data_IF_833168383845
#
_entry.id   IF_833168383845
#
_cell.length_a   1.000
_cell.length_b   1.000
_cell.length_c   1.000
_cell.angle_alpha   90.00
_cell.angle_beta   90.00
_cell.angle_gamma   90.00
#
_symmetry.space_group_name_H-M   'P 1'
#
loop_
_entity.id
_entity.type
_entity.pdbx_description
1 polymer ?
#
# COMPACT_ATOMS: atom_id res chain seq x y z
N UNK A 1 2.81 8.04 -4.90
CA UNK A 1 2.95 8.69 -5.79
C UNK A 1 4.51 8.72 -6.23
N UNK A 2 4.76 7.68 -7.50
CA UNK A 2 5.88 8.20 -8.52
C UNK A 2 6.27 9.08 -8.83
N UNK A 3 7.47 10.12 -8.03
CA UNK A 3 7.68 11.75 -8.53
C UNK A 3 8.61 11.50 -9.62
N UNK A 4 7.94 11.31 -10.71
CA UNK A 4 8.42 11.83 -12.07
C UNK A 4 9.24 13.00 -11.99
N UNK A 5 10.53 13.46 -12.23
CA UNK A 5 11.52 14.09 -12.17
C UNK A 5 11.97 14.61 -13.39
N UNK A 6 11.26 15.67 -14.41
CA UNK A 6 11.55 16.18 -15.68
C UNK A 6 12.60 16.94 -15.53
N UNK A 7 14.23 16.81 -16.41
CA UNK A 7 15.41 17.29 -16.09
C UNK A 7 15.53 18.87 -16.19
N UNK A 8 14.02 19.84 -17.01
CA UNK A 8 14.69 21.11 -16.52
C UNK A 8 14.26 21.27 -15.04
N UNK A 9 13.21 20.36 -13.83
CA UNK A 9 12.89 20.70 -12.65
C UNK A 9 14.13 20.80 -11.78
N UNK A 10 15.11 19.55 -12.39
CA UNK A 10 16.53 19.36 -11.05
C UNK A 10 17.02 20.24 -10.88
N UNK A 11 17.06 21.24 -11.45
CA UNK A 11 17.38 22.90 -11.27
C UNK A 11 17.01 23.51 -10.45
N UNK A 12 15.56 23.16 -9.79
CA UNK A 12 14.85 23.67 -9.58
C UNK A 12 14.17 23.16 -7.81
N UNK A 13 15.26 22.18 -7.47
CA UNK A 13 14.66 21.15 -5.79
C UNK A 13 15.33 21.89 -5.30
N UNK A 14 14.70 23.33 -4.81
CA UNK A 14 14.32 23.46 -3.04
C UNK A 14 13.11 23.14 -2.68
N UNK A 15 12.37 22.17 -3.63
CA UNK A 15 11.03 22.17 -3.12
C UNK A 15 10.46 20.71 -2.99
N UNK A 16 11.48 20.23 -3.23
CA UNK A 16 11.07 18.47 -2.34
C UNK A 16 10.51 18.65 -0.81
N UNK A 17 8.88 19.31 -1.11
CA UNK A 17 8.16 18.90 0.79
C UNK A 17 8.58 17.49 0.74
N UNK A 18 9.19 17.37 2.26
CA UNK A 18 9.16 15.58 2.86
C UNK A 18 10.35 15.00 2.41
N UNK A 19 11.46 15.56 2.53
CA UNK A 19 12.35 14.92 2.88
C UNK A 19 12.47 14.74 4.78
N UNK A 20 11.34 14.28 5.26
CA UNK A 20 11.32 14.33 6.29
C UNK A 20 12.67 13.27 6.89
N UNK A 21 13.32 13.30 7.67
CA UNK A 21 14.46 12.43 8.76
C UNK A 21 13.17 11.13 9.60
N UNK A 22 13.30 9.87 8.83
CA UNK A 22 12.81 9.37 9.93
C UNK A 22 13.31 9.83 11.52
N UNK A 23 11.84 10.00 11.80
CA UNK A 23 12.15 10.18 13.23
C UNK A 23 11.99 8.74 13.66
N UNK A 24 12.68 8.14 15.04
CA UNK A 24 12.27 6.80 15.44
C UNK A 24 10.83 6.56 16.40
N UNK A 25 10.74 7.31 16.90
CA UNK A 25 9.54 7.85 17.40
C UNK A 25 8.31 7.81 17.27
N UNK A 26 8.11 8.69 15.98
CA UNK A 26 6.62 8.73 15.42
C UNK A 26 6.88 8.34 13.73
N UNK A 27 5.24 8.35 13.62
CA UNK A 27 5.38 7.98 12.07
C UNK A 27 5.41 9.29 10.82
N UNK A 28 6.33 8.91 10.17
CA UNK A 28 6.30 9.97 9.15
C UNK A 28 6.25 9.93 7.77
N UNK A 29 6.15 11.37 7.00
CA UNK A 29 6.04 11.00 5.06
C UNK A 29 7.48 10.52 5.26
N UNK A 30 8.10 9.41 4.42
CA UNK A 30 9.35 9.20 4.14
C UNK A 30 9.74 9.25 2.52
N UNK A 31 10.93 9.27 1.94
CA UNK A 31 11.08 8.99 0.75
C UNK A 31 11.62 7.55 1.16
N UNK A 32 11.26 6.96 -0.03
CA UNK A 32 12.53 6.05 -0.76
C UNK A 32 12.41 5.90 -2.51
N UNK A 33 13.53 4.87 -2.40
CA UNK A 33 14.10 4.69 -3.35
C UNK A 33 13.57 2.55 -3.66
N UNK A 34 13.28 2.48 -4.60
CA UNK A 34 12.95 0.97 -4.81
C UNK A 34 14.03 0.02 -5.81
N UNK A 35 15.16 -0.42 -5.14
CA UNK A 35 15.74 -0.60 -5.83
C UNK A 35 16.17 -2.76 -6.21
N UNK A 36 16.47 -3.02 -6.55
CA UNK A 36 16.38 -4.63 -7.24
C UNK A 36 15.95 -5.18 -6.55
N UNK A 37 17.00 -4.85 -4.65
CA UNK A 37 17.00 -6.05 -4.18
C UNK A 37 16.04 -5.37 -3.03
N UNK A 38 16.01 -4.42 -2.51
CA UNK A 38 15.13 -3.78 -1.34
C UNK A 38 14.43 -2.34 -1.94
N UNK A 39 13.72 -1.84 -0.56
CA UNK A 39 13.58 -0.18 -0.28
C UNK A 39 14.36 0.28 0.39
N UNK A 40 14.99 1.16 -0.51
CA UNK A 40 16.05 2.15 0.43
C UNK A 40 15.66 3.38 0.82
N UNK A 41 15.28 4.02 2.13
CA UNK A 41 15.30 5.50 2.79
C UNK A 41 16.11 6.10 1.78
N UNK A 42 15.72 7.03 0.87
CA UNK A 42 16.55 8.22 0.57
C UNK A 42 16.04 9.42 1.47
N UNK A 43 17.58 9.84 1.86
CA UNK A 43 18.01 11.08 2.76
C UNK A 43 18.01 12.49 2.22
N UNK A 44 18.82 12.67 1.12
CA UNK A 44 18.63 13.91 -0.01
C UNK A 44 18.95 13.56 -1.27
N UNK A 45 18.42 14.31 -2.39
CA UNK A 45 19.19 14.43 -3.35
C UNK A 45 19.35 15.50 -4.03
N UNK A 46 20.18 15.43 -4.81
CA UNK A 46 21.67 16.27 -5.81
C UNK A 46 21.76 15.86 -6.94
N UNK A 47 22.12 17.19 -7.43
CA UNK A 47 22.62 17.46 -9.04
C UNK A 47 23.90 17.67 -8.94
N UNK A 48 24.93 16.90 -9.46
CA UNK A 48 26.14 16.69 -10.06
C UNK A 48 26.39 16.41 -11.05
N UNK A 49 27.50 17.29 -12.31
CA UNK A 49 28.34 16.31 -12.95
C UNK A 49 27.41 15.78 -14.04
N UNK A 50 25.98 16.12 -14.46
CA UNK A 50 25.21 15.52 -15.21
C UNK A 50 24.47 14.16 -14.44
N UNK A 51 24.62 14.22 -12.98
CA UNK A 51 23.83 12.84 -12.51
C UNK A 51 22.97 13.34 -11.25
N UNK A 52 22.09 12.75 -11.21
CA UNK A 52 21.13 12.27 -9.78
C UNK A 52 21.65 11.91 -9.16
N UNK A 53 22.28 12.77 -7.57
CA UNK A 53 23.03 11.61 -6.61
C UNK A 53 22.08 11.63 -5.75
N UNK A 54 21.56 10.50 -5.73
CA UNK A 54 20.40 9.75 -4.21
C UNK A 54 21.69 9.17 -3.58
N UNK A 55 21.26 10.18 -1.67
CA UNK A 55 21.81 10.06 -0.90
C UNK A 55 20.97 9.13 0.32
N UNK A 56 21.48 7.77 0.24
CA UNK A 56 20.58 6.96 1.36
C UNK A 56 20.86 7.38 2.81
N UNK A 57 20.11 6.84 3.94
CA UNK A 57 19.93 7.11 4.84
C UNK A 57 21.03 6.32 5.54
N UNK A 58 21.77 5.09 5.05
CA UNK A 58 22.55 4.62 5.73
C UNK A 58 24.41 4.73 4.75
N UNK A 59 24.11 6.26 4.65
CA UNK A 59 25.06 6.97 4.13
C UNK A 59 25.54 6.63 2.78
N UNK A 60 24.98 5.48 1.90
CA UNK A 60 25.49 4.95 0.49
C UNK A 60 24.76 6.08 -0.06
N UNK A 61 25.30 6.02 -1.38
CA UNK A 61 24.92 6.92 -3.03
C UNK A 61 24.58 5.52 -3.95
N UNK A 62 23.48 6.10 -4.60
CA UNK A 62 22.95 5.79 -5.44
C UNK A 62 23.06 6.93 -6.97
N UNK A 63 23.72 6.71 -8.18
CA UNK A 63 23.61 7.98 -9.41
C UNK A 63 22.81 7.46 -10.58
N UNK A 64 22.20 8.13 -10.97
CA UNK A 64 21.32 8.09 -12.30
C UNK A 64 21.58 9.07 -13.34
N UNK A 65 22.22 9.09 -14.47
CA UNK A 65 22.51 10.04 -15.21
C UNK A 65 21.55 10.71 -15.92
N UNK A 66 21.69 11.85 -16.30
CA UNK A 66 20.84 13.17 -16.23
C UNK A 66 20.56 12.90 -17.85
N UNK A 67 20.15 12.12 -18.49
CA UNK A 67 20.27 12.42 -19.80
C UNK A 67 19.21 13.33 -20.25
N UNK A 68 19.25 14.55 -21.43
CA UNK A 68 18.38 15.55 -21.70
C UNK A 68 16.61 15.14 -22.32
N UNK A 69 15.97 15.48 -21.12
CA UNK A 69 14.31 14.59 -21.84
C UNK A 69 13.99 13.05 -21.42
N UNK A 70 14.66 12.27 -20.42
CA UNK A 70 14.42 11.14 -20.52
C UNK A 70 13.96 11.98 -18.81
N UNK A 71 13.02 10.72 -18.43
CA UNK A 71 12.84 10.63 -16.81
C UNK A 71 13.85 9.77 -16.01
N UNK A 72 14.42 10.88 -14.96
CA UNK A 72 15.60 9.80 -13.77
C UNK A 72 15.01 8.56 -13.53
N UNK A 73 16.07 7.30 -13.98
CA UNK A 73 15.51 5.96 -14.15
C UNK A 73 15.54 5.23 -12.92
N UNK A 74 16.07 6.51 -11.72
CA UNK A 74 15.60 5.85 -10.07
C UNK A 74 13.91 6.31 -9.60
N UNK A 75 12.83 5.66 -9.54
CA UNK A 75 11.67 5.82 -8.81
C UNK A 75 11.84 6.18 -7.59
N UNK A 76 11.45 7.57 -7.13
CA UNK A 76 11.15 7.96 -6.19
C UNK A 76 9.95 7.36 -5.36
N UNK A 77 9.72 7.43 -4.53
CA UNK A 77 8.23 7.11 -3.87
C UNK A 77 7.99 7.84 -2.66
N UNK A 78 7.17 8.38 -2.10
CA UNK A 78 6.55 8.77 -1.05
C UNK A 78 5.64 7.61 -0.10
N UNK A 79 6.21 7.22 1.08
CA UNK A 79 4.99 5.72 1.74
C UNK A 79 4.67 6.88 3.14
N UNK A 80 4.05 6.65 3.88
CA UNK A 80 3.99 6.11 5.34
C UNK A 80 4.82 5.68 5.71
N UNK A 81 5.76 5.92 6.41
CA UNK A 81 6.54 5.00 7.31
C UNK A 81 6.23 4.72 9.04
N UNK A 82 5.62 3.68 9.59
CA UNK A 82 4.58 3.58 10.39
C UNK A 82 5.68 3.22 11.66
N UNK A 83 5.71 4.04 12.61
CA UNK A 83 5.83 3.20 13.57
C UNK A 83 4.78 3.21 15.03
N UNK A 84 4.54 2.14 15.78
CA UNK A 84 3.83 1.47 16.28
C UNK A 84 3.23 2.30 17.39
N UNK A 85 1.59 2.57 16.99
CA UNK A 85 0.61 3.32 17.45
C UNK A 85 0.54 4.85 17.70
N UNK A 86 1.39 5.30 16.50
CA UNK A 86 1.74 6.57 16.34
C UNK A 86 1.20 6.71 14.80
N UNK A 87 0.17 6.08 14.17
CA UNK A 87 -0.24 6.30 12.67
C UNK A 87 -1.53 7.26 12.81
N UNK A 88 -1.24 8.40 12.80
CA UNK A 88 -2.33 9.79 12.99
C UNK A 88 -3.09 10.06 11.94
N UNK A 89 -4.17 10.61 12.27
CA UNK A 89 -5.10 11.21 11.09
C UNK A 89 -4.75 12.55 10.18
N UNK A 90 -3.89 13.51 10.84
CA UNK A 90 -3.03 14.48 10.33
C UNK A 90 -1.78 14.22 9.26
N UNK A 91 -1.46 13.15 9.70
CA UNK A 91 -0.30 12.37 8.71
C UNK A 91 -0.70 11.84 7.27
N UNK A 92 -2.33 10.91 7.65
CA UNK A 92 -2.54 10.37 6.90
C UNK A 92 -3.91 11.22 5.87
N UNK A 93 -4.23 12.07 6.50
CA UNK A 93 -4.48 13.31 5.46
C UNK A 93 -3.93 14.44 4.17
N UNK A 94 -2.78 14.52 5.10
CA UNK A 94 -1.52 15.29 3.70
C UNK A 94 -1.41 14.37 3.01
N UNK A 95 -1.18 12.75 3.55
CA UNK A 95 -0.51 12.26 2.31
C UNK A 95 -1.77 11.37 0.93
N UNK A 96 -2.96 11.55 1.94
CA UNK A 96 -3.90 11.15 1.25
C UNK A 96 -4.54 12.17 -0.42
N UNK A 97 -3.74 13.16 -0.29
CA UNK A 97 -3.67 14.14 -1.48
C UNK A 97 -2.96 13.74 -3.22
N UNK A 98 -2.00 12.68 -2.39
CA UNK A 98 -1.31 11.65 -3.64
C UNK A 98 -2.35 10.53 -4.06
N UNK A 99 -3.30 10.38 -3.63
CA UNK A 99 -4.11 9.30 -4.24
C UNK A 99 -3.62 7.90 -4.01
N UNK A 100 -2.67 7.45 -3.56
CA UNK A 100 -2.19 6.20 -3.38
C UNK A 100 -1.67 6.30 -2.22
N UNK A 101 -1.89 5.67 -1.41
CA UNK A 101 -1.63 5.57 0.04
C UNK A 101 -0.70 4.27 0.20
N UNK A 102 0.45 4.40 0.56
CA UNK A 102 1.50 3.41 0.74
C UNK A 102 2.37 3.28 2.28
N UNK A 103 2.11 2.15 2.94
CA UNK A 103 2.10 2.28 4.40
C UNK A 103 3.75 1.14 4.38
N UNK A 104 4.62 1.50 5.22
CA UNK A 104 5.90 0.87 5.48
C UNK A 104 6.30 0.75 6.59
N UNK A 105 7.30 -0.19 7.01
CA UNK A 105 7.74 0.27 9.13
C UNK A 105 6.83 -0.95 9.86
N UNK A 106 6.22 -0.57 11.01
CA UNK A 106 5.73 -1.41 11.51
C UNK A 106 4.36 -0.57 12.42
N UNK A 107 3.65 -1.36 12.21
CA UNK A 107 2.18 -0.62 12.72
C UNK A 107 1.49 -1.80 13.83
N UNK A 108 1.32 -1.66 14.91
CA UNK A 108 0.28 -2.42 15.79
C UNK A 108 -1.23 -2.05 15.45
N UNK A 109 -1.93 -2.98 16.56
CA UNK A 109 -3.23 -3.20 16.32
C UNK A 109 -4.14 -1.66 16.48
N UNK A 110 -3.63 -0.71 17.01
CA UNK A 110 -3.91 0.53 17.32
C UNK A 110 -4.43 0.95 16.06
N UNK A 111 -3.07 1.25 14.98
CA UNK A 111 -2.58 1.71 13.86
C UNK A 111 -4.00 1.35 12.46
N UNK A 112 -4.08 0.01 12.84
CA UNK A 112 -5.02 -1.01 12.26
C UNK A 112 -6.66 -0.52 12.45
N UNK A 113 -6.87 -0.57 14.02
CA UNK A 113 -8.34 -0.73 14.58
C UNK A 113 -8.42 1.15 14.62
N UNK A 114 -8.79 1.75 13.31
CA UNK A 114 -9.05 3.30 13.55
C UNK A 114 -9.67 3.87 12.02
N UNK A 115 -10.72 3.18 12.22
CA UNK A 115 -12.07 3.24 11.38
C UNK A 115 -12.16 4.53 11.04
N UNK A 116 -12.19 5.59 11.97
CA UNK A 116 -13.01 7.00 11.95
C UNK A 116 -11.51 8.11 11.59
N UNK A 117 -10.70 7.79 10.93
CA UNK A 117 -9.65 8.87 11.26
C UNK A 117 -9.41 9.48 10.37
N UNK A 118 -9.90 9.39 8.90
CA UNK A 118 -10.10 10.27 7.96
C UNK A 118 -11.53 10.60 7.77
N UNK A 119 -11.93 11.67 7.66
CA UNK A 119 -13.13 12.67 7.05
C UNK A 119 -13.30 11.34 5.93
N UNK A 120 -14.34 11.85 5.43
CA UNK A 120 -15.25 11.23 3.84
C UNK A 120 -14.67 11.80 3.15
N UNK A 121 -13.88 13.09 3.08
CA UNK A 121 -13.30 13.84 1.66
C UNK A 121 -12.07 13.37 1.64
N UNK A 122 -11.16 12.97 2.58
CA UNK A 122 -9.78 12.26 2.99
C UNK A 122 -9.85 10.93 2.03
N UNK A 123 -10.81 10.00 2.93
CA UNK A 123 -11.40 8.80 2.07
C UNK A 123 -11.13 8.84 0.72
N UNK A 124 -11.91 9.59 0.50
CA UNK A 124 -12.21 9.49 -1.26
C UNK A 124 -11.40 10.06 -2.14
N UNK A 125 -10.10 10.57 -1.35
CA UNK A 125 -8.99 11.21 -2.01
C UNK A 125 -7.83 9.75 -2.66
N UNK A 126 -8.48 8.78 -2.04
CA UNK A 126 -7.26 7.38 -1.87
C UNK A 126 -8.18 6.79 -3.02
N UNK A 127 -7.27 6.14 -4.23
CA UNK A 127 -7.80 5.38 -5.27
C UNK A 127 -6.74 3.91 -4.87
N UNK A 128 -5.96 4.21 -4.36
CA UNK A 128 -4.91 2.98 -4.22
C UNK A 128 -4.32 2.42 -2.80
N UNK A 129 -4.30 1.57 -2.42
CA UNK A 129 -3.60 0.98 -1.01
C UNK A 129 -2.80 0.35 -1.02
N UNK A 130 -1.28 0.33 -0.76
CA UNK A 130 0.03 -0.83 -0.56
C UNK A 130 0.22 -1.03 0.49
N UNK A 131 0.04 -1.76 1.58
CA UNK A 131 1.05 -2.17 2.23
C UNK A 131 1.55 -3.49 2.58
N UNK A 132 2.30 -4.25 1.68
CA UNK A 132 3.15 -5.02 1.45
C UNK A 132 4.63 -5.15 1.56
N UNK A 133 4.99 -3.70 2.70
CA UNK A 133 5.84 -3.39 3.04
C UNK A 133 5.94 -2.97 4.64
N UNK A 134 4.54 -3.34 4.99
CA UNK A 134 4.31 -3.09 6.47
C UNK A 134 4.57 -4.29 7.18
N UNK A 135 5.30 -4.23 8.50
CA UNK A 135 5.33 -5.67 9.27
C UNK A 135 4.39 -5.11 10.61
N UNK A 136 2.69 -6.03 10.37
CA UNK A 136 1.91 -6.13 11.02
C UNK A 136 1.68 -7.64 11.84
N UNK A 137 2.63 -8.29 12.03
CA UNK A 137 2.99 -9.31 12.60
C UNK A 137 2.29 -9.55 13.89
N UNK A 138 2.07 -8.55 14.61
CA UNK A 138 1.60 -8.56 15.89
C UNK A 138 -0.29 -8.31 16.19
N UNK A 139 -0.49 -7.39 14.62
CA UNK A 139 -2.32 -7.16 14.60
C UNK A 139 -3.02 -8.60 14.56
N UNK A 140 -4.38 -8.71 15.05
CA UNK A 140 -5.02 -9.64 15.31
C UNK A 140 -6.64 -9.57 14.50
N UNK A 141 -6.47 -8.27 14.03
CA UNK A 141 -7.65 -8.00 13.42
C UNK A 141 -7.30 -6.61 12.20
N UNK A 142 -8.12 -6.83 10.98
CA UNK A 142 -8.83 -5.58 10.60
C UNK A 142 -9.96 -5.29 10.22
N UNK A 143 -10.69 -5.43 11.67
CA UNK A 143 -12.03 -4.19 11.41
C UNK A 143 -12.03 -3.03 11.19
N UNK A 144 -12.65 -2.92 10.14
CA UNK A 144 -13.38 -1.20 9.38
C UNK A 144 -11.81 -0.79 8.77
N UNK A 145 -10.40 -1.39 8.83
CA UNK A 145 -9.17 -0.80 8.24
C UNK A 145 -9.58 0.01 6.80
N UNK A 146 -10.29 -0.59 6.09
CA UNK A 146 -10.25 0.15 4.65
C UNK A 146 -11.93 0.41 4.15
N UNK A 147 -12.82 0.81 5.73
CA UNK A 147 -14.23 1.08 5.25
C UNK A 147 -14.39 1.92 4.91
N UNK A 148 -15.27 2.35 3.79
CA UNK A 148 -15.72 3.65 3.06
C UNK A 148 -15.30 4.12 2.71
N UNK A 149 -14.04 3.67 2.00
CA UNK A 149 -12.37 4.54 0.83
C UNK A 149 -13.83 4.26 -0.73
N UNK A 150 -14.83 5.35 -0.69
CA UNK A 150 -15.70 4.82 -2.15
C UNK A 150 -14.55 5.25 -3.35
N UNK A 151 -13.95 5.76 -3.63
CA UNK A 151 -13.17 5.81 -5.06
C UNK A 151 -11.24 4.91 -4.67
N UNK A 152 -11.31 3.98 -3.47
CA UNK A 152 -10.74 2.92 -3.55
C UNK A 152 -10.60 1.69 -4.84
N UNK A 153 -9.86 1.81 -5.74
CA UNK A 153 -9.89 0.74 -7.11
C UNK A 153 -8.94 -0.17 -6.61
N UNK A 154 -8.17 -0.51 -6.39
CA UNK A 154 -6.59 -1.54 -6.02
C UNK A 154 -6.49 -1.66 -4.82
N UNK A 155 -6.12 -2.76 -4.00
CA UNK A 155 -5.74 -2.78 -2.39
C UNK A 155 -4.78 -3.81 -2.52
N UNK A 156 -3.27 -3.72 -2.05
CA UNK A 156 -2.45 -4.68 -2.33
C UNK A 156 -1.96 -5.38 -0.83
N UNK A 157 -2.08 -6.41 -0.27
CA UNK A 157 -2.13 -6.70 1.15
C UNK A 157 -0.58 -7.70 1.36
N UNK A 158 0.36 -7.80 -0.35
CA UNK A 158 1.38 -8.42 -0.03
C UNK A 158 1.86 -9.29 0.86
N UNK A 159 0.84 -10.37 1.15
CA UNK A 159 0.98 -11.69 1.95
C UNK A 159 0.99 -11.24 3.77
N UNK A 160 0.52 -9.92 4.03
CA UNK A 160 0.47 -9.45 5.64
C UNK A 160 -0.24 -10.38 5.91
N UNK A 161 -1.48 -10.76 5.69
CA UNK A 161 -2.40 -11.62 6.95
C UNK A 161 -1.81 -12.40 6.93
N UNK A 162 -1.97 -12.79 8.46
CA UNK A 162 -1.24 -14.25 8.96
C UNK A 162 -2.06 -14.77 9.52
N UNK A 163 -2.23 -16.33 9.71
CA UNK A 163 -2.89 -17.32 10.51
C UNK A 163 -3.08 -16.30 12.18
N UNK A 164 -2.58 -15.24 12.65
CA UNK A 164 -2.78 -14.81 14.30
C UNK A 164 -4.16 -14.03 13.57
N UNK A 165 -4.61 -13.65 12.33
CA UNK A 165 -5.71 -12.75 12.35
C UNK A 165 -6.87 -13.47 12.49
N UNK A 166 -7.88 -12.74 13.43
CA UNK A 166 -9.18 -13.48 13.94
C UNK A 166 -10.19 -12.18 12.93
N UNK A 167 -9.69 -11.16 13.23
CA UNK A 167 -11.37 -10.67 12.60
C UNK A 167 -10.97 -9.61 11.75
N UNK A 168 -11.67 -9.64 10.45
CA UNK A 168 -12.28 -8.85 9.08
C UNK A 168 -13.04 -8.02 8.86
N UNK A 169 -14.01 -8.47 10.09
CA UNK A 169 -15.12 -7.40 10.16
C UNK A 169 -15.38 -6.02 9.28
N UNK A 170 -16.20 -6.18 8.26
CA UNK A 170 -16.56 -4.79 7.78
C UNK A 170 -14.85 -3.94 6.52
N UNK A 171 -13.85 -4.66 7.09
CA UNK A 171 -12.79 -4.64 6.56
C UNK A 171 -12.31 -3.60 5.14
N UNK A 172 -13.11 -4.39 3.93
CA UNK A 172 -13.39 -3.45 2.89
C UNK A 172 -14.86 -3.13 2.64
N UNK A 173 -15.75 -3.01 3.80
CA UNK A 173 -16.84 -2.74 3.48
C UNK A 173 -17.45 -1.14 2.39
N UNK A 174 -18.39 -1.09 1.94
CA UNK A 174 -18.67 -0.10 1.04
C UNK A 174 -17.57 0.27 0.03
N UNK A 175 -16.60 -0.06 -0.16
CA UNK A 175 -15.53 0.43 -1.24
C UNK A 175 -16.02 0.47 -2.87
N UNK A 176 -16.99 1.13 -3.06
CA UNK A 176 -18.12 1.25 -3.98
C UNK A 176 -17.27 1.35 -5.22
N UNK A 177 -15.74 1.33 -5.91
CA UNK A 177 -15.10 1.65 -6.56
C UNK A 177 -14.09 0.62 -6.48
N UNK A 178 -14.03 -0.48 -5.65
CA UNK A 178 -13.21 -1.25 -5.17
C UNK A 178 -13.57 -1.97 -6.73
N UNK A 179 -11.92 -2.27 -7.70
CA UNK A 179 -11.99 -3.51 -9.01
C UNK A 179 -11.27 -4.44 -8.40
N UNK A 180 -10.47 -4.55 -7.89
CA UNK A 180 -9.17 -5.48 -7.51
C UNK A 180 -8.34 -5.77 -6.38
N UNK A 181 -8.67 -6.71 -5.29
CA UNK A 181 -7.79 -7.07 -3.95
C UNK A 181 -6.97 -7.82 -4.28
N UNK A 182 -5.31 -8.19 -3.84
CA UNK A 182 -4.28 -8.91 -3.79
C UNK A 182 -4.11 -9.35 -2.33
N UNK A 183 -4.87 -10.49 -2.15
CA UNK A 183 -4.22 -11.21 -0.82
C UNK A 183 -3.34 -12.18 -1.20
N UNK A 184 -2.41 -12.38 -2.39
CA UNK A 184 -1.08 -13.22 -2.52
C UNK A 184 -0.26 -13.19 -0.80
N UNK A 185 -0.18 -15.00 -1.03
CA UNK A 185 0.35 -15.37 0.34
C UNK A 185 -0.03 -14.75 1.29
N UNK A 186 -1.13 -14.55 1.97
CA UNK A 186 -1.85 -14.02 2.84
C UNK A 186 -2.98 -15.59 3.62
N UNK A 187 -2.92 -15.93 4.41
CA UNK A 187 -3.19 -16.99 5.56
C UNK A 187 -4.45 -15.85 6.13
N UNK A 188 -5.46 -17.13 5.89
CA UNK A 188 -7.03 -16.39 6.70
C UNK A 188 -7.29 -17.51 7.68
N UNK A 189 -6.87 -18.78 8.29
CA UNK A 189 -6.62 -20.18 8.81
C UNK A 189 -7.39 -19.72 9.88
N UNK A 190 -6.76 -18.73 10.47
CA UNK A 190 -7.14 -17.81 11.94
C UNK A 190 -8.44 -16.87 11.72
N UNK A 191 -9.19 -16.71 11.09
CA UNK A 191 -10.40 -15.98 10.77
C UNK A 191 -11.42 -16.64 10.85
N UNK A 192 -12.28 -16.21 12.21
CA UNK A 192 -13.70 -16.20 12.58
C UNK A 192 -14.67 -15.19 12.30
N UNK A 193 -14.02 -14.42 12.17
CA UNK A 193 -15.46 -13.10 11.63
C UNK A 193 -15.01 -12.08 10.57
N UNK A 194 -15.55 -12.40 9.38
CA UNK A 194 -15.41 -11.67 8.28
C UNK A 194 -17.09 -10.98 8.18
N UNK A 195 -17.83 -10.78 8.69
CA UNK A 195 -18.97 -10.29 8.29
C UNK A 195 -19.44 -8.86 7.84
N UNK A 196 -19.68 -8.57 7.20
CA UNK A 196 -20.10 -7.43 5.80
C UNK A 196 -18.23 -7.31 5.31
N UNK A 197 -17.18 -7.86 5.09
CA UNK A 197 -15.78 -7.96 4.68
C UNK A 197 -16.20 -7.35 3.29
N UNK A 198 -16.74 -8.04 2.35
CA UNK A 198 -16.62 -7.65 0.96
C UNK A 198 -18.37 -6.80 0.68
N UNK A 199 -19.02 -6.48 1.61
CA UNK A 199 -20.30 -5.72 1.03
C UNK A 199 -20.78 -4.35 0.98
N UNK A 200 -21.36 -4.25 -0.13
CA UNK A 200 -21.49 -3.18 -1.35
C UNK A 200 -19.91 -2.52 -2.06
N UNK A 201 -19.32 -4.15 -2.10
CA UNK A 201 -17.98 -3.49 -3.52
C UNK A 201 -18.89 -4.13 -4.73
N UNK A 202 -19.55 -3.75 -5.58
CA UNK A 202 -20.27 -3.89 -6.23
C UNK A 202 -19.29 -4.00 -7.79
N UNK A 203 -18.39 -3.53 -7.51
CA UNK A 203 -17.74 -3.04 -8.98
C UNK A 203 -16.35 -4.36 -8.81
N UNK A 204 -16.25 -4.69 -7.61
CA UNK A 204 -15.14 -6.17 -7.51
C UNK A 204 -15.46 -7.06 -8.62
N UNK A 205 -14.11 -7.27 -9.47
CA UNK A 205 -14.04 -8.29 -10.23
C UNK A 205 -12.80 -9.03 -9.95
N UNK A 206 -11.99 -8.55 -9.15
CA UNK A 206 -10.56 -9.66 -9.32
C UNK A 206 -10.36 -9.85 -7.59
N UNK A 207 -10.28 -11.02 -7.32
CA UNK A 207 -9.26 -11.35 -5.97
C UNK A 207 -8.11 -11.51 -6.42
N UNK A 208 -6.83 -11.47 -6.03
CA UNK A 208 -6.12 -12.54 -6.45
C UNK A 208 -5.28 -13.23 -5.24
N UNK A 209 -5.40 -14.22 -4.75
CA UNK A 209 -5.11 -15.45 -3.84
C UNK A 209 -3.81 -16.34 -4.24
N UNK A 210 -3.06 -15.87 -4.88
CA UNK A 210 -1.68 -16.89 -4.98
C UNK A 210 -1.06 -17.29 -4.20
N UNK A 211 -0.96 -18.37 -3.70
CA UNK A 211 -0.07 -18.96 -2.75
C UNK A 211 -0.69 -19.17 -1.21
N UNK A 212 -2.18 -18.77 -1.44
CA UNK A 212 -3.29 -18.96 -0.44
C UNK A 212 -3.30 -20.22 -0.26
N UNK A 213 -3.56 -20.91 1.56
CA UNK A 213 -4.02 -22.06 1.75
C UNK A 213 -5.53 -22.23 1.83
N UNK A 214 -6.31 -23.51 1.41
CA UNK A 214 -7.97 -23.74 1.23
C UNK A 214 -8.36 -23.21 2.40
N UNK A 215 -7.82 -23.18 3.21
CA UNK A 215 -9.03 -22.23 4.63
C UNK A 215 -8.72 -20.62 4.00
N UNK A 216 -8.34 -19.88 3.32
CA UNK A 216 -8.25 -18.82 2.66
C UNK A 216 -9.17 -18.83 1.69
N UNK A 217 -9.23 -19.82 0.59
CA UNK A 217 -10.16 -19.66 -0.03
C UNK A 217 -10.89 -19.88 -0.10
N UNK A 218 -11.71 -21.15 1.01
CA UNK A 218 -13.13 -21.43 1.56
C UNK A 218 -13.70 -20.15 2.08
N UNK A 219 -12.74 -18.94 3.27
CA UNK A 219 -13.38 -18.03 3.65
C UNK A 219 -13.32 -17.05 2.56
N UNK A 220 -12.59 -16.53 1.40
CA UNK A 220 -12.92 -16.09 0.09
C UNK A 220 -14.74 -15.97 -0.28
N UNK A 221 -14.53 -17.57 -0.88
CA UNK A 221 -15.37 -17.71 -1.55
C UNK A 221 -16.84 -17.39 -0.89
N UNK A 222 -16.37 -17.88 0.75
CA UNK A 222 -18.21 -18.03 1.65
C UNK A 222 -18.36 -16.13 1.51
N UNK A 223 -17.26 -15.12 1.98
CA UNK A 223 -17.38 -14.17 1.60
C UNK A 223 -18.13 -13.00 0.79
N UNK A 224 -17.75 -13.90 -0.37
CA UNK A 224 -18.62 -13.44 -1.86
C UNK A 224 -19.72 -13.48 -2.20
N UNK A 225 -20.15 -15.27 -1.55
CA UNK A 225 -21.63 -15.81 -1.34
C UNK A 225 -22.51 -14.75 -0.29
N UNK A 226 -21.85 -14.26 0.79
CA UNK A 226 -22.48 -13.56 1.52
C UNK A 226 -22.98 -12.47 0.74
N UNK A 227 -22.50 -11.85 -0.09
CA UNK A 227 -23.11 -10.62 -0.53
C UNK A 227 -23.21 -10.32 -1.72
N UNK A 228 -23.64 -12.15 -2.56
CA UNK A 228 -24.17 -12.24 -3.63
C UNK A 228 -23.28 -12.13 -5.12
N UNK A 229 -21.60 -11.89 -4.42
CA UNK A 229 -20.97 -11.72 -5.55
C UNK A 229 -20.77 -13.17 -6.17
N UNK A 230 -20.56 -14.48 -5.78
CA UNK A 230 -20.35 -15.27 -6.11
C UNK A 230 -20.54 -15.51 -7.89
N UNK A 231 -19.30 -16.04 -8.68
CA UNK A 231 -19.96 -16.47 -9.37
C UNK A 231 -19.45 -15.08 -10.56
N UNK A 232 -19.52 -14.05 -10.06
CA UNK A 232 -19.14 -12.51 -10.65
C UNK A 232 -17.77 -11.96 -10.18
N UNK A 233 -17.06 -12.16 -9.29
CA UNK A 233 -15.73 -11.92 -8.84
C UNK A 233 -14.82 -13.18 -9.32
N UNK A 234 -13.73 -12.80 -10.11
CA UNK A 234 -12.51 -13.93 -10.21
C UNK A 234 -11.69 -14.06 -8.65
N UNK A 235 -11.30 -15.37 -8.66
CA UNK A 235 -10.53 -15.69 -7.50
C UNK A 235 -9.38 -16.02 -8.42
N UNK A 236 -8.11 -15.51 -8.25
CA UNK A 236 -7.02 -15.76 -9.62
C UNK A 236 -6.00 -16.90 -8.15
N UNK A 237 -5.61 -17.92 -7.98
CA UNK A 237 -4.54 -18.44 -7.86
C UNK A 237 -3.40 -19.17 -7.82
N UNK A 238 -3.14 -18.89 -8.96
CA UNK A 238 -2.24 -18.95 -9.84
C UNK A 238 -1.19 -17.80 -10.60
N UNK A 239 -0.03 -17.59 -10.77
CA UNK A 239 0.58 -16.38 -11.31
C UNK A 239 0.48 -17.07 -12.39
N UNK A 240 -0.20 -15.85 -13.44
CA UNK A 240 -0.15 -16.05 -15.04
C UNK A 240 1.31 -15.90 -15.60
N UNK A 241 1.37 -16.76 -16.12
CA UNK A 241 2.88 -17.24 -16.78
C UNK A 241 2.24 -16.30 -18.24
N UNK A 242 3.57 -15.69 -18.05
CA UNK A 242 3.08 -14.66 -19.58
C UNK A 242 3.70 -15.75 -20.71
N UNK A 243 3.71 -16.33 -21.22
CA UNK A 243 4.44 -17.20 -22.49
C UNK A 243 4.94 -16.26 -23.46
N UNK A 244 5.56 -15.29 -23.25
CA UNK A 244 6.52 -14.91 -24.37
C UNK A 244 6.99 -15.87 -25.38
N UNK A 245 6.14 -16.57 -26.13
CA UNK A 245 6.63 -17.39 -27.48
C UNK A 245 7.54 -16.13 -28.27
N UNK A 246 9.24 -16.94 -28.10
CA UNK A 246 9.61 -16.22 -28.89
C UNK A 246 9.78 -16.62 -30.42
#
# INVERSE_FOLDING_TARGET
MKQKILTFMVCLLAGITAIHAQTESESSIVSFIKTADDWKVLESMSVSDNKVVYTLKDGSQLTADVTHGQEAELPVYNAIYCVPGTLGTPLLAEYSQSGQLILMGTANQNDIYQPENLDYSKKNSITSVDISHLDISTVTGFRGFLQEYTNLKRVDFGGKIHSNVTDLYQMLHWCTSLEEVDFSGCDFSGVTVYTNFLNNCPNLKTIKAIRCNDATLEILRNALSNVGLSGQVEIVTTESTSTTTE
#
